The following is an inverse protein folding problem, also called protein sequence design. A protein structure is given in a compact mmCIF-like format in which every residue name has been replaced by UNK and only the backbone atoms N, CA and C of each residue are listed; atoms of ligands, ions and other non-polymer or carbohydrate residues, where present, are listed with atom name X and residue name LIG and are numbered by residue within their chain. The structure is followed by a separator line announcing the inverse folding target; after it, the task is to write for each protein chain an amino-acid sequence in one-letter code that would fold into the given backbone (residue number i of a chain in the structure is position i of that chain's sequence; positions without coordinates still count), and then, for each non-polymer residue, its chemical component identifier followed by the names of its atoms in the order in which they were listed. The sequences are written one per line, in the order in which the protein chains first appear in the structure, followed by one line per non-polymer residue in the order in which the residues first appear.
data_IF_073294053279
#
_entry.id   IF_073294053279
#
_cell.length_a   1.000
_cell.length_b   1.000
_cell.length_c   1.000
_cell.angle_alpha   90.00
_cell.angle_beta   90.00
_cell.angle_gamma   90.00
#
_symmetry.space_group_name_H-M   'P 1'
#
loop_
_entity.id
_entity.type
_entity.pdbx_description
1 polymer ?
#
# COMPACT_ATOMS: atom_id res chain seq x y z
N UNK A 1 -5.50 11.59 -7.74
CA UNK A 1 -5.08 10.62 -7.86
C UNK A 1 -6.52 9.91 -8.19
N UNK A 2 -6.97 9.05 -9.09
CA UNK A 2 -7.65 8.14 -10.35
C UNK A 2 -7.03 7.06 -9.97
N UNK A 3 -8.36 6.10 -10.29
CA UNK A 3 -7.91 4.64 -10.18
C UNK A 3 -7.86 4.10 -12.05
N UNK A 4 -7.52 3.35 -12.40
CA UNK A 4 -7.23 2.27 -13.45
C UNK A 4 -7.33 1.29 -13.08
N UNK A 5 -7.89 0.51 -14.16
CA UNK A 5 -7.74 -1.21 -13.85
C UNK A 5 -6.91 -1.74 -14.46
N UNK A 6 -6.08 -2.63 -13.60
CA UNK A 6 -4.96 -3.28 -14.43
C UNK A 6 -4.89 -4.07 -15.90
N UNK A 7 -4.00 -3.73 -15.97
CA UNK A 7 -3.68 -3.66 -17.48
C UNK A 7 -4.20 -2.70 -18.49
N UNK A 8 -5.16 -1.76 -18.29
CA UNK A 8 -6.07 -0.95 -18.76
C UNK A 8 -5.01 0.39 -19.04
N UNK A 9 -4.23 -0.01 -20.33
CA UNK A 9 -3.84 1.57 -20.43
C UNK A 9 -4.70 2.41 -21.11
N UNK A 10 -5.42 2.38 -22.37
CA UNK A 10 -6.35 3.24 -22.46
C UNK A 10 -6.81 4.29 -21.32
N UNK A 11 -7.37 3.51 -20.40
CA UNK A 11 -7.62 4.19 -18.99
C UNK A 11 -6.67 5.16 -18.64
N UNK A 12 -5.54 4.43 -18.24
CA UNK A 12 -3.99 5.64 -17.94
C UNK A 12 -4.06 6.85 -19.11
N UNK A 13 -4.12 6.46 -20.09
CA UNK A 13 -3.59 7.44 -21.25
C UNK A 13 -4.85 8.46 -20.79
N UNK A 14 -6.20 8.23 -20.92
CA UNK A 14 -7.51 8.97 -20.42
C UNK A 14 -6.97 9.70 -19.51
N UNK A 15 -6.72 9.27 -18.42
CA UNK A 15 -6.29 10.07 -16.75
C UNK A 15 -5.52 10.70 -17.00
N UNK A 16 -4.23 10.46 -17.79
CA UNK A 16 -2.79 11.18 -18.00
C UNK A 16 -3.95 12.86 -18.65
N UNK A 17 -4.56 12.51 -19.98
CA UNK A 17 -5.12 13.85 -20.83
C UNK A 17 -5.59 14.58 -19.89
N UNK A 18 -6.27 14.37 -18.49
CA UNK A 18 -6.91 15.03 -17.33
C UNK A 18 -6.47 15.70 -16.40
N UNK A 19 -4.70 15.50 -16.80
CA UNK A 19 -3.80 16.39 -16.06
C UNK A 19 -3.72 15.91 -14.25
N UNK A 20 -4.39 14.80 -13.83
CA UNK A 20 -4.55 14.02 -12.46
C UNK A 20 -3.04 13.99 -12.38
N UNK A 21 -2.65 14.12 -10.90
CA UNK A 21 -1.27 13.96 -10.37
C UNK A 21 -0.67 12.33 -10.16
N UNK A 22 -1.78 11.16 -10.21
CA UNK A 22 -1.21 10.10 -10.01
C UNK A 22 -2.54 9.03 -10.02
N UNK A 23 -1.72 8.08 -10.82
CA UNK A 23 -3.29 7.00 -11.04
C UNK A 23 -2.63 5.87 -10.29
N UNK A 24 -3.58 5.38 -9.76
CA UNK A 24 -3.79 3.94 -9.33
C UNK A 24 -4.28 2.82 -9.69
N UNK A 25 -3.00 2.07 -9.99
CA UNK A 25 -3.31 0.73 -11.66
C UNK A 25 -3.90 -0.48 -10.32
N UNK A 26 -5.25 -0.63 -9.90
CA UNK A 26 -5.74 -0.77 -8.91
C UNK A 26 -6.78 -2.17 -9.04
N UNK A 27 -6.44 -2.87 -8.01
CA UNK A 27 -7.01 -4.53 -7.77
C UNK A 27 -8.16 -4.21 -7.19
N UNK A 28 -8.90 -2.88 -6.98
CA UNK A 28 -10.46 -3.17 -6.27
C UNK A 28 -11.18 -2.72 -7.41
N UNK A 29 -10.71 -2.57 -8.77
CA UNK A 29 -11.73 -2.78 -9.95
C UNK A 29 -11.16 -4.27 -10.44
N UNK A 30 -12.14 -4.10 -11.62
CA UNK A 30 -12.10 -5.74 -12.43
C UNK A 30 -10.35 -5.17 -13.25
N UNK A 31 -9.94 -6.87 -13.43
CA UNK A 31 -8.36 -6.62 -13.85
C UNK A 31 -9.23 -6.30 -15.56
N UNK A 32 -8.64 -5.64 -16.46
CA UNK A 32 -8.97 -5.52 -17.84
C UNK A 32 -7.96 -6.52 -18.59
N UNK A 33 -6.63 -6.75 -18.10
CA UNK A 33 -5.82 -7.85 -18.45
C UNK A 33 -5.39 -8.76 -16.84
N UNK A 34 -5.18 -9.93 -17.20
CA UNK A 34 -5.09 -11.20 -16.19
C UNK A 34 -3.33 -11.04 -16.15
N UNK A 35 -2.60 -10.74 -16.91
CA UNK A 35 -1.32 -11.32 -17.27
C UNK A 35 -0.55 -9.97 -16.93
N UNK A 36 -0.92 -8.94 -17.43
CA UNK A 36 -0.21 -7.76 -17.74
C UNK A 36 -0.55 -6.58 -16.63
N UNK A 37 0.34 -6.18 -16.37
CA UNK A 37 0.52 -4.59 -16.27
C UNK A 37 0.59 -3.69 -16.53
N UNK A 38 -0.03 -2.69 -16.53
CA UNK A 38 0.34 -1.32 -17.59
C UNK A 38 2.18 -1.13 -17.33
N UNK A 39 2.36 -1.00 -18.96
CA UNK A 39 4.35 -0.32 -18.72
C UNK A 39 3.94 1.13 -18.41
N UNK A 40 4.68 1.79 -17.11
CA UNK A 40 4.50 3.01 -16.86
C UNK A 40 5.16 3.51 -17.83
N UNK A 41 6.39 3.28 -17.73
CA UNK A 41 7.91 3.83 -18.57
C UNK A 41 7.59 5.04 -19.84
N UNK A 42 6.14 4.61 -20.84
CA UNK A 42 5.36 5.27 -21.50
C UNK A 42 4.73 6.92 -21.07
N UNK A 43 3.80 6.51 -19.88
CA UNK A 43 3.07 7.36 -18.73
C UNK A 43 4.10 8.25 -18.19
N UNK A 44 3.65 9.97 -18.03
CA UNK A 44 4.47 10.69 -17.16
C UNK A 44 3.75 10.55 -16.16
N UNK A 45 2.36 10.39 -16.02
CA UNK A 45 1.50 10.89 -14.54
C UNK A 45 2.11 9.19 -13.78
N UNK A 46 2.49 10.13 -12.57
CA UNK A 46 3.19 8.89 -12.02
C UNK A 46 2.09 7.88 -11.17
N UNK A 47 2.32 6.20 -11.43
CA UNK A 47 1.40 5.44 -10.83
C UNK A 47 1.96 5.04 -9.27
N UNK A 48 0.78 4.61 -8.64
CA UNK A 48 0.64 3.93 -7.32
C UNK A 48 0.14 2.48 -7.95
N UNK A 49 0.40 1.09 -7.25
CA UNK A 49 0.49 -0.38 -7.02
C UNK A 49 0.27 -0.82 -6.18
N UNK A 50 -0.14 -1.92 -6.15
CA UNK A 50 -0.64 -2.31 -4.56
C UNK A 50 -0.13 -3.36 -4.77
N UNK A 51 0.65 -4.18 -3.69
CA UNK A 51 1.66 -5.19 -3.36
C UNK A 51 1.65 -5.80 -1.85
N UNK A 52 1.30 -7.02 -1.66
CA UNK A 52 1.74 -7.89 -0.93
C UNK A 52 3.07 -8.52 0.11
N UNK A 53 3.87 -8.28 -0.61
CA UNK A 53 5.02 -8.98 -0.48
C UNK A 53 5.95 -8.14 -1.52
N UNK A 54 7.39 -7.71 -1.02
CA UNK A 54 8.97 -7.19 -2.08
C UNK A 54 8.84 -8.00 -3.12
N UNK A 55 8.69 -9.38 -3.35
CA UNK A 55 9.23 -9.69 -4.99
C UNK A 55 7.78 -8.95 -5.64
N UNK A 56 6.47 -9.12 -5.19
CA UNK A 56 5.93 -8.23 -5.91
C UNK A 56 5.76 -6.73 -5.94
N UNK A 57 6.26 -5.81 -4.83
CA UNK A 57 6.56 -4.40 -4.99
C UNK A 57 7.90 -4.51 -5.95
N UNK A 58 8.63 -4.76 -6.18
CA UNK A 58 9.77 -4.93 -6.81
C UNK A 58 9.79 -5.19 -8.92
N UNK A 59 8.79 -6.47 -8.56
CA UNK A 59 7.86 -6.06 -9.70
C UNK A 59 7.59 -5.21 -10.37
N UNK A 60 6.37 -4.67 -9.44
CA UNK A 60 5.54 -3.13 -10.05
C UNK A 60 6.68 -1.87 -9.92
N UNK A 61 7.73 -1.84 -9.14
CA UNK A 61 8.47 -0.92 -9.50
C UNK A 61 9.44 -1.08 -10.83
N UNK A 62 10.15 -1.94 -11.34
CA UNK A 62 10.70 -2.62 -12.32
C UNK A 62 9.36 -2.32 -13.13
N UNK A 63 8.04 -2.45 -13.57
CA UNK A 63 7.73 -2.01 -14.45
C UNK A 63 7.35 -0.11 -14.44
N UNK A 64 7.46 0.13 -13.15
CA UNK A 64 7.94 2.01 -13.52
C UNK A 64 7.07 2.35 -12.10
N UNK A 65 5.82 1.45 -11.63
CA UNK A 65 5.45 2.46 -9.98
C UNK A 65 6.44 3.49 -9.39
N UNK A 66 5.64 4.75 -9.17
CA UNK A 66 6.50 5.50 -8.19
C UNK A 66 6.04 5.30 -7.01
N UNK A 67 5.16 4.52 -6.39
CA UNK A 67 4.97 4.38 -5.30
C UNK A 67 4.04 3.16 -5.05
N UNK A 68 4.60 2.23 -4.18
CA UNK A 68 3.92 1.52 -3.70
C UNK A 68 3.31 1.46 -2.45
N UNK A 69 1.67 0.42 -2.60
CA UNK A 69 1.03 0.79 -1.27
C UNK A 69 1.03 -0.90 -1.01
N UNK A 70 0.69 -1.37 0.28
CA UNK A 70 0.20 -2.34 1.08
C UNK A 70 -1.23 -2.70 0.06
N UNK A 71 -2.02 -4.33 -0.03
CA UNK A 71 -3.14 -4.31 -0.85
C UNK A 71 -4.39 -4.47 0.36
N UNK A 72 -3.67 -4.69 1.94
CA UNK A 72 -5.04 -5.40 2.60
C UNK A 72 -6.14 -5.48 2.15
N UNK A 73 -6.85 -5.42 3.09
CA UNK A 73 -8.13 -5.55 2.74
C UNK A 73 -9.34 -4.48 2.88
N UNK A 74 -9.53 -3.94 1.97
CA UNK A 74 -9.86 -2.44 1.67
C UNK A 74 -11.01 -2.43 1.75
N UNK A 75 -12.25 -1.56 2.88
CA UNK A 75 -13.69 -1.63 2.84
C UNK A 75 -13.67 -2.74 4.10
N UNK A 76 -12.92 -2.89 4.98
CA UNK A 76 -13.07 -3.90 6.20
C UNK A 76 -13.01 -3.06 7.49
N UNK A 77 -12.49 -2.17 7.98
CA UNK A 77 -11.83 -1.81 8.51
C UNK A 77 -11.32 -2.53 10.00
N UNK A 78 -10.68 -3.37 8.77
CA UNK A 78 -9.67 -4.37 9.97
C UNK A 78 -8.44 -4.36 9.30
N UNK A 79 -7.91 -4.04 9.78
CA UNK A 79 -6.22 -3.86 9.64
C UNK A 79 -5.01 -5.18 9.30
N UNK A 80 -5.52 -6.62 9.78
CA UNK A 80 -4.86 -7.56 10.19
C UNK A 80 -4.06 -8.11 8.70
N UNK A 81 -4.74 -8.03 7.24
CA UNK A 81 -3.84 -7.93 6.42
C UNK A 81 -3.20 -7.10 5.66
N UNK A 82 -3.65 -5.84 5.89
CA UNK A 82 -2.46 -4.70 6.04
C UNK A 82 -1.36 -4.52 6.95
N UNK A 83 -1.17 -5.01 8.12
CA UNK A 83 -0.41 -5.41 8.87
C UNK A 83 0.42 -6.59 8.38
N UNK A 84 -0.15 -7.85 7.76
CA UNK A 84 0.54 -9.19 7.59
C UNK A 84 1.89 -8.81 6.25
N UNK A 85 1.14 -7.95 5.45
CA UNK A 85 1.39 -7.34 4.07
C UNK A 85 2.78 -6.46 4.87
N UNK A 86 2.54 -5.31 5.42
CA UNK A 86 4.00 -4.36 6.08
C UNK A 86 4.83 -5.48 6.52
N UNK A 87 4.94 -6.49 7.24
CA UNK A 87 5.38 -7.36 7.69
C UNK A 87 6.29 -8.20 6.60
N UNK A 88 5.43 -8.65 6.20
CA UNK A 88 6.08 -9.45 4.74
C UNK A 88 7.28 -8.35 3.92
N UNK A 89 6.78 -7.64 3.83
CA UNK A 89 7.70 -6.08 3.12
C UNK A 89 8.64 -6.14 4.11
N UNK A 90 8.80 -5.52 5.24
CA UNK A 90 10.18 -5.34 6.16
C UNK A 90 10.64 -6.41 6.03
N UNK A 91 10.07 -7.04 6.17
CA UNK A 91 11.10 -8.86 6.81
C UNK A 91 11.60 -9.10 4.82
N UNK A 92 11.06 -8.59 3.85
CA UNK A 92 11.67 -9.28 2.89
C UNK A 92 12.61 -7.74 2.38
N UNK A 93 12.65 -7.01 2.81
CA UNK A 93 13.58 -5.58 2.65
C UNK A 93 14.84 -6.25 3.62
N UNK A 94 14.55 -6.33 5.09
CA UNK A 94 15.88 -6.83 5.89
C UNK A 94 16.30 -7.89 5.15
N UNK A 95 15.62 -9.40 4.29
CA UNK A 95 16.61 -10.20 4.27
C UNK A 95 17.34 -9.75 3.07
N UNK A 96 17.10 -9.10 2.02
CA UNK A 96 17.99 -7.91 0.94
C UNK A 96 18.96 -7.69 1.46
N UNK A 97 18.85 -6.68 2.00
CA UNK A 97 19.75 -5.94 2.82
C UNK A 97 20.85 -6.58 3.80
N UNK A 98 20.49 -7.56 3.93
CA UNK A 98 21.51 -8.30 5.01
C UNK A 98 21.92 -9.72 3.92
N UNK A 99 21.39 -10.10 2.95
CA UNK A 99 22.15 -10.96 2.21
C UNK A 99 23.41 -10.39 1.40
N UNK A 100 24.50 -11.71 1.42
CA UNK A 100 25.40 -11.29 0.83
C UNK A 100 24.99 -11.13 -0.76
N UNK A 101 26.37 -10.53 -1.58
CA UNK A 101 26.51 -9.39 -2.80
C UNK A 101 25.98 -10.83 -4.03
N UNK A 102 26.79 -11.85 -3.35
CA UNK A 102 26.74 -13.14 -4.63
C UNK A 102 25.60 -14.04 -4.28
N UNK A 103 24.65 -13.31 -3.60
CA UNK A 103 23.45 -14.48 -2.81
C UNK A 103 22.15 -13.51 -3.51
N UNK A 104 22.12 -12.30 -3.61
CA UNK A 104 21.05 -11.03 -4.51
C UNK A 104 20.66 -11.77 -5.77
N UNK A 105 21.16 -12.65 -6.53
CA UNK A 105 20.96 -12.84 -7.94
C UNK A 105 19.61 -14.13 -7.73
N UNK A 106 20.15 -15.04 -6.29
CA UNK A 106 19.22 -16.60 -6.42
C UNK A 106 18.26 -15.50 -5.86
N UNK A 107 18.65 -15.04 -4.96
CA UNK A 107 17.13 -14.06 -4.10
C UNK A 107 16.74 -14.00 -4.73
N UNK A 108 16.45 -12.40 -5.66
CA UNK A 108 16.10 -12.29 -7.30
C UNK A 108 15.23 -13.30 -7.39
N UNK A 109 15.53 -14.38 -7.97
CA UNK A 109 14.94 -15.46 -8.25
C UNK A 109 14.03 -16.41 -8.12
N UNK A 110 14.64 -16.12 -6.17
CA UNK A 110 13.37 -17.01 -5.61
C UNK A 110 12.07 -16.34 -5.13
N UNK A 111 12.13 -14.64 -5.07
CA UNK A 111 11.16 -13.87 -4.99
C UNK A 111 10.67 -13.40 -6.34
N UNK A 112 11.12 -13.62 -7.60
CA UNK A 112 10.26 -13.46 -9.39
C UNK A 112 10.51 -11.91 -8.56
N UNK A 113 11.70 -11.25 -8.99
CA UNK A 113 11.72 -10.27 -8.85
C UNK A 113 13.05 -9.45 -10.15
N UNK A 114 12.49 -8.58 -10.77
CA UNK A 114 14.05 -7.47 -11.29
C UNK A 114 14.92 -7.38 -10.61
N UNK A 115 16.34 -8.09 -10.87
CA UNK A 115 17.41 -8.11 -10.25
C UNK A 115 17.77 -6.76 -10.12
N UNK A 116 17.97 -6.39 -11.25
CA UNK A 116 18.53 -4.27 -11.22
C UNK A 116 17.56 -4.14 -9.98
N UNK A 117 16.18 -4.10 -9.37
CA UNK A 117 15.47 -3.37 -8.83
C UNK A 117 15.55 -4.25 -6.80
N UNK A 118 16.14 -4.91 -7.63
CA UNK A 118 16.46 -6.06 -6.00
C UNK A 118 17.86 -5.53 -5.83
N UNK A 119 18.84 -4.79 -6.40
CA UNK A 119 19.75 -4.84 -5.67
C UNK A 119 19.94 -3.58 -5.90
N UNK A 120 19.11 -2.63 -6.20
CA UNK A 120 18.91 -1.07 -5.82
C UNK A 120 17.84 -1.45 -4.41
N UNK A 121 17.33 -2.46 -4.09
CA UNK A 121 16.86 -1.71 -2.32
C UNK A 121 17.88 -2.82 -1.39
N UNK A 122 18.70 -3.28 -2.14
CA UNK A 122 20.13 -4.22 -1.21
C UNK A 122 20.72 -2.59 -0.75
N UNK A 123 21.47 -1.88 -1.86
CA UNK A 123 22.25 -0.64 -1.95
C UNK A 123 21.35 0.70 -0.65
N UNK A 124 19.83 0.38 -0.77
CA UNK A 124 19.74 2.09 -0.24
C UNK A 124 19.22 1.11 1.14
N UNK A 125 18.92 -0.38 1.86
CA UNK A 125 18.16 -0.71 2.44
C UNK A 125 16.77 -0.61 2.99
N UNK A 126 15.73 -0.06 1.31
CA UNK A 126 14.65 0.05 1.38
C UNK A 126 14.20 0.08 0.19
N UNK A 127 12.86 0.23 -0.04
CA UNK A 127 12.66 0.36 -1.59
C UNK A 127 12.74 1.22 -2.19
N UNK A 128 13.23 1.73 -3.43
CA UNK A 128 13.72 2.97 -3.88
C UNK A 128 12.32 4.31 -4.23
N UNK A 129 11.38 3.52 -3.97
CA UNK A 129 9.86 4.59 -3.69
C UNK A 129 9.47 4.43 -2.81
N UNK A 130 8.36 5.17 -2.06
CA UNK A 130 7.76 5.60 -0.92
C UNK A 130 6.74 3.90 -0.93
N UNK A 131 6.44 3.62 0.43
CA UNK A 131 5.37 2.45 0.74
C UNK A 131 4.54 3.22 1.69
N UNK A 132 3.36 2.92 1.09
CA UNK A 132 2.24 3.41 1.72
C UNK A 132 1.24 2.30 2.14
N UNK A 133 0.42 1.92 3.72
CA UNK A 133 0.02 1.45 4.04
C UNK A 133 -1.58 1.85 3.58
N UNK A 134 -2.41 0.45 3.21
CA UNK A 134 -3.32 0.75 2.74
C UNK A 134 -4.25 -0.89 3.13
N UNK A 135 -5.49 -0.80 3.44
CA UNK A 135 -6.38 -1.63 3.68
C UNK A 135 -6.96 -2.10 5.47
N UNK A 136 -8.19 -1.60 5.32
CA UNK A 136 -8.75 -1.79 6.72
C UNK A 136 -8.76 -0.64 8.10
N UNK A 137 -7.51 0.21 7.88
CA UNK A 137 -7.10 1.48 8.62
C UNK A 137 -8.32 2.28 8.99
N UNK A 138 -8.86 2.36 10.28
CA UNK A 138 -10.05 2.89 10.79
C UNK A 138 -10.13 4.34 12.03
N UNK A 139 -8.70 3.94 12.41
CA UNK A 139 -8.14 4.27 13.84
C UNK A 139 -7.36 5.42 13.67
N UNK A 140 -7.02 6.54 14.21
CA UNK A 140 -5.24 6.94 14.63
C UNK A 140 -4.52 5.74 15.00
N UNK A 141 -4.66 4.96 16.20
CA UNK A 141 -4.03 4.04 16.60
C UNK A 141 -3.48 2.78 15.63
N UNK A 142 -4.67 3.01 14.68
CA UNK A 142 -4.32 1.79 13.17
C UNK A 142 -3.11 2.71 12.62
N UNK A 143 -3.01 3.79 12.03
CA UNK A 143 -2.30 4.91 11.37
C UNK A 143 -0.78 4.72 12.03
N UNK A 144 -1.16 4.43 13.26
CA UNK A 144 0.33 4.97 14.41
C UNK A 144 1.04 3.77 14.08
N UNK A 145 -0.10 2.41 13.86
CA UNK A 145 0.98 0.92 14.16
C UNK A 145 1.47 0.86 12.53
N UNK A 146 0.87 0.97 11.55
CA UNK A 146 1.65 0.86 10.08
C UNK A 146 2.92 1.81 10.03
N UNK A 147 2.69 3.31 10.35
CA UNK A 147 3.87 3.55 10.97
C UNK A 147 5.22 3.33 11.33
N UNK A 148 4.55 2.71 12.58
CA UNK A 148 5.95 1.87 13.29
C UNK A 148 6.63 0.46 12.96
N UNK A 149 5.47 -0.17 12.19
CA UNK A 149 5.82 -1.21 10.80
C UNK A 149 6.90 -0.76 9.80
N UNK A 150 7.17 0.41 9.97
CA UNK A 150 7.76 1.07 9.07
C UNK A 150 7.66 1.64 7.44
N UNK A 151 6.05 1.84 7.26
CA UNK A 151 5.91 2.74 6.23
C UNK A 151 5.94 3.89 5.97
N UNK A 152 5.89 4.48 5.10
CA UNK A 152 6.11 6.51 5.15
C UNK A 152 4.82 6.98 4.95
N UNK A 153 3.79 6.19 5.17
CA UNK A 153 2.68 7.51 4.83
C UNK A 153 1.49 6.18 5.35
N UNK A 154 0.30 6.73 4.99
CA UNK A 154 -0.97 5.51 5.27
C UNK A 154 -2.28 5.92 4.07
N UNK A 155 -2.89 5.05 3.30
CA UNK A 155 -4.17 5.33 2.30
C UNK A 155 -5.08 5.12 3.44
N UNK A 156 -6.30 6.15 3.57
CA UNK A 156 -7.27 5.47 4.35
C UNK A 156 -8.68 6.21 3.71
N UNK A 157 -9.40 5.05 3.49
CA UNK A 157 -11.09 5.40 2.86
C UNK A 157 -12.53 5.02 3.71
N UNK A 158 -12.72 3.98 3.45
CA UNK A 158 -14.15 4.02 4.44
C UNK A 158 -13.72 3.74 5.98
N UNK A 159 -12.55 3.77 6.45
CA UNK A 159 -12.04 3.27 7.63
C UNK A 159 -12.59 5.32 8.09
N UNK A 160 -12.41 6.30 7.24
CA UNK A 160 -13.05 8.11 7.20
C UNK A 160 -14.34 7.89 7.02
N UNK A 161 -15.15 7.94 5.79
CA UNK A 161 -16.33 8.15 5.57
C UNK A 161 -17.15 7.24 6.04
N UNK A 162 -17.07 6.31 6.42
CA UNK A 162 -18.30 5.34 7.08
C UNK A 162 -18.17 5.39 8.83
N UNK A 163 -17.12 6.46 9.54
CA UNK A 163 -17.09 6.85 10.47
C UNK A 163 -18.45 7.68 11.09
N UNK A 164 -18.32 8.19 12.22
CA UNK A 164 -19.72 8.81 13.11
C UNK A 164 -19.31 10.05 12.62
N UNK A 165 -17.77 10.47 12.49
CA UNK A 165 -17.62 11.66 12.08
C UNK A 165 -16.30 12.16 11.41
N UNK A 166 -16.68 11.77 9.87
CA UNK A 166 -15.15 11.62 8.89
C UNK A 166 -14.43 12.98 9.29
N UNK A 167 -14.57 14.01 9.47
CA UNK A 167 -13.78 15.18 9.56
C UNK A 167 -12.85 15.17 10.64
N UNK A 168 -13.68 15.31 11.88
CA UNK A 168 -12.45 14.91 13.14
C UNK A 168 -11.91 13.50 12.94
N UNK A 169 -12.23 12.68 12.79
CA UNK A 169 -11.67 11.26 12.61
C UNK A 169 -10.23 11.73 11.14
N UNK A 170 -10.33 12.27 9.85
CA UNK A 170 -9.70 12.26 9.14
C UNK A 170 -8.61 13.10 9.77
N UNK A 171 -8.86 14.47 9.96
CA UNK A 171 -7.73 15.55 11.03
C UNK A 171 -7.34 14.41 12.13
N UNK A 172 -7.58 13.50 13.06
CA UNK A 172 -7.07 12.71 13.95
C UNK A 172 -6.13 11.40 13.81
N UNK A 173 -6.04 11.12 12.40
CA UNK A 173 -5.47 10.32 11.83
C UNK A 173 -4.21 10.76 11.01
N UNK A 174 -4.48 12.17 10.84
CA UNK A 174 -3.53 12.96 10.08
C UNK A 174 -2.25 13.11 11.15
N UNK A 175 -2.78 13.32 12.04
CA UNK A 175 -1.99 13.64 13.51
C UNK A 175 -1.33 12.71 14.02
N UNK A 176 -1.82 11.68 14.15
CA UNK A 176 -1.27 10.52 14.50
C UNK A 176 -0.70 9.58 13.64
N UNK A 177 -0.12 10.15 12.21
CA UNK A 177 0.60 9.49 11.10
C UNK A 177 1.31 10.39 11.09
N UNK A 178 1.76 11.57 11.69
CA UNK A 178 2.56 12.80 11.89
C UNK A 178 3.33 12.07 13.21
N UNK A 179 2.92 12.11 14.00
CA UNK A 179 3.15 11.54 15.29
C UNK A 179 3.12 10.26 16.41
N UNK A 180 3.02 9.17 15.25
CA UNK A 180 3.08 7.95 15.42
C UNK A 180 4.15 6.91 16.77
N UNK A 181 5.05 7.98 17.20
CA UNK A 181 5.95 7.49 18.21
C UNK A 181 5.28 8.34 19.43
N UNK A 182 4.27 8.97 19.40
CA UNK A 182 3.80 9.68 21.07
C UNK A 182 2.65 9.02 21.22
N UNK A 183 2.92 8.39 22.33
CA UNK A 183 1.33 8.25 23.11
C UNK A 183 0.48 8.70 23.62
N UNK A 184 1.33 9.57 24.17
CA UNK A 184 -0.12 10.78 24.52
C UNK A 184 -0.73 11.43 23.63
N UNK A 185 0.19 12.05 22.72
CA UNK A 185 -0.75 12.41 21.40
C UNK A 185 -1.48 11.57 20.64
N UNK A 186 -1.02 10.29 20.65
CA UNK A 186 -1.88 9.42 19.98
C UNK A 186 -3.29 9.18 21.13
N UNK A 187 -3.10 9.08 22.78
CA UNK A 187 -4.46 9.29 23.31
C UNK A 187 -5.21 10.74 23.42
N UNK A 188 -4.56 11.44 23.23
CA UNK A 188 -4.98 12.89 22.97
C UNK A 188 -5.99 13.07 21.52
N UNK A 189 -5.88 12.45 20.26
CA UNK A 189 -6.25 12.44 19.73
C UNK A 189 -7.45 11.66 19.06
N UNK A 190 -7.39 10.51 20.31
CA UNK A 190 -7.90 9.69 19.79
C UNK A 190 -9.42 9.58 20.91
N UNK A 191 -9.70 11.04 21.38
CA UNK A 191 -10.73 11.32 22.38
C UNK A 191 -12.05 11.81 21.27
N UNK A 192 -13.13 11.52 21.68
CA UNK A 192 -14.00 12.37 21.22
C UNK A 192 -14.37 11.75 19.70
N UNK A 193 -14.31 10.89 19.27
CA UNK A 193 -13.97 10.79 17.60
C UNK A 193 -15.25 9.96 17.21
N UNK A 194 -16.42 10.01 17.93
CA UNK A 194 -17.58 9.72 17.58
C UNK A 194 -17.44 7.60 16.94
N UNK A 195 -18.29 7.64 16.73
CA UNK A 195 -18.23 5.91 16.31
C UNK A 195 -17.35 5.80 15.49
N UNK A 196 -16.22 4.16 15.47
CA UNK A 196 -15.85 4.38 14.49
C UNK A 196 -16.29 3.40 13.32
N UNK A 197 -15.33 2.73 12.27
CA UNK A 197 -16.20 2.05 11.15
C UNK A 197 -16.26 0.94 12.21
N UNK A 198 -17.47 -0.15 12.06
CA UNK A 198 -17.59 -1.67 12.05
C UNK A 198 -16.35 -2.23 11.62
N UNK A 199 -15.86 -2.70 12.19
CA UNK A 199 -14.75 -3.81 11.69
C UNK A 199 -15.68 -5.20 10.97
N UNK A 200 -15.69 -5.59 9.81
CA UNK A 200 -15.98 -6.72 9.13
C UNK A 200 -14.40 -7.80 9.26
N UNK A 201 -14.88 -9.03 9.77
CA UNK A 201 -13.95 -10.03 10.02
C UNK A 201 -13.88 -10.40 8.16
N UNK A 202 -12.87 -10.64 8.15
CA UNK A 202 -11.78 -10.95 6.62
C UNK A 202 -12.83 -12.68 6.48
N UNK A 203 -12.55 -13.57 7.82
CA UNK A 203 -13.33 -14.91 7.53
C UNK A 203 -14.96 -14.96 6.94
N UNK A 204 -15.30 -13.71 7.13
CA UNK A 204 -16.52 -13.76 6.74
C UNK A 204 -16.78 -13.17 5.88
N UNK A 205 -15.99 -12.98 4.57
CA UNK A 205 -16.40 -12.70 3.50
C UNK A 205 -16.14 -13.61 2.53
N UNK A 206 -16.77 -13.32 1.47
CA UNK A 206 -16.74 -14.67 0.34
C UNK A 206 -15.16 -14.24 -0.54
N UNK A 207 -14.49 -15.19 -0.74
CA UNK A 207 -13.47 -15.69 -1.50
C UNK A 207 -13.65 -14.52 -2.70
N UNK A 208 -14.65 -14.46 -3.23
CA UNK A 208 -14.79 -13.43 -4.12
C UNK A 208 -14.98 -12.43 -4.10
N UNK A 209 -15.24 -11.85 -2.66
CA UNK A 209 -15.01 -10.14 -2.14
C UNK A 209 -13.78 -10.13 -1.26
N UNK A 210 -12.73 -11.10 -1.20
CA UNK A 210 -11.24 -10.88 -1.33
C UNK A 210 -10.46 -9.96 -2.26
N UNK A 211 -9.94 -8.92 -1.69
CA UNK A 211 -8.62 -8.05 -2.50
C UNK A 211 -7.55 -8.67 -2.52
N UNK A 212 -7.02 -8.96 -1.39
CA UNK A 212 -5.66 -9.86 -1.43
C UNK A 212 -5.50 -11.03 -2.03
N UNK A 213 -5.83 -11.25 -3.25
CA UNK A 213 -5.75 -12.74 -4.07
C UNK A 213 -3.88 -12.73 -4.73
#
# INVERSE_FOLDING_TARGET
MAKARIGHFVEAQMLESLGIDFIDESEVLTPADDKNHIYKHDIKTPFVNGATDIGEACRRIGEGAAMIRTKGEAGTGNVIEAVKHMRSMTDGINKIKTSDQNELMSLAKEIRAPFDVVKEVHELGKLPVVNFAAGGIATPADAALMMQLGCDGVFVGSGIFKSGDPKERAEAIVIATTNYNDPEKLIEVSKNLGEPMVGINIDDLDEAEKLAK
#
